data_IF_559930381807
#
_entry.id   IF_559930381807
#
_cell.length_a   1.000
_cell.length_b   1.000
_cell.length_c   1.000
_cell.angle_alpha   90.00
_cell.angle_beta   90.00
_cell.angle_gamma   90.00
#
_symmetry.space_group_name_H-M   'P 1'
#
loop_
_entity.id
_entity.type
_entity.pdbx_description
1 polymer ?
#
# COMPACT_ATOMS: atom_id res chain seq x y z
N UNK A 1 26.72 -9.86 19.57
CA UNK A 1 25.29 -9.70 18.50
C UNK A 1 24.95 -8.48 18.88
N UNK A 2 24.91 -7.60 17.85
CA UNK A 2 23.87 -6.40 17.52
C UNK A 2 22.53 -6.84 17.87
N UNK A 3 21.95 -6.45 18.37
CA UNK A 3 19.91 -6.76 17.94
C UNK A 3 19.12 -5.58 17.49
N UNK A 4 18.41 -6.05 16.16
CA UNK A 4 17.59 -4.85 15.88
C UNK A 4 16.42 -4.35 16.92
N UNK A 5 16.67 -3.02 17.79
CA UNK A 5 14.89 -2.57 18.12
C UNK A 5 14.19 -1.59 17.80
N UNK A 6 13.17 -1.39 18.53
CA UNK A 6 12.06 -0.71 17.98
C UNK A 6 12.40 0.69 17.61
N UNK A 7 14.02 1.20 17.84
CA UNK A 7 14.21 2.60 18.20
C UNK A 7 14.73 3.24 16.31
N UNK A 8 15.05 1.44 15.89
CA UNK A 8 15.28 2.24 14.23
C UNK A 8 15.02 3.10 13.81
N UNK A 9 15.17 4.11 12.91
CA UNK A 9 14.73 5.14 12.40
C UNK A 9 15.30 5.37 10.50
N UNK A 10 14.49 5.59 10.04
CA UNK A 10 15.40 5.65 8.40
C UNK A 10 15.16 7.26 8.60
N UNK A 11 16.22 7.52 7.93
CA UNK A 11 16.60 9.07 7.40
C UNK A 11 16.25 9.03 5.95
N UNK A 12 15.35 9.13 4.78
CA UNK A 12 14.62 9.03 3.93
C UNK A 12 14.83 10.53 2.97
N UNK A 13 15.36 10.83 2.02
CA UNK A 13 15.67 12.06 1.29
C UNK A 13 13.79 12.10 0.99
N UNK A 14 13.51 13.68 1.15
CA UNK A 14 12.30 13.68 0.82
C UNK A 14 11.68 13.40 -0.85
N UNK A 15 10.65 13.13 -1.45
CA UNK A 15 10.62 12.93 -2.95
C UNK A 15 10.61 14.52 -3.66
N UNK A 16 11.68 13.85 -4.72
CA UNK A 16 12.08 15.22 -5.61
C UNK A 16 10.94 16.01 -6.10
N UNK A 17 9.74 15.26 -6.25
CA UNK A 17 8.59 15.98 -7.23
C UNK A 17 7.20 15.66 -6.21
N UNK A 18 6.71 16.10 -7.01
CA UNK A 18 4.87 16.54 -6.22
C UNK A 18 4.30 14.77 -6.16
N UNK A 19 4.19 14.61 -5.45
CA UNK A 19 3.44 13.28 -5.03
C UNK A 19 1.84 12.81 -5.11
N UNK A 20 1.35 11.77 -5.23
CA UNK A 20 -0.28 11.99 -5.05
C UNK A 20 -0.65 12.38 -3.52
N UNK A 21 0.59 11.90 -2.50
CA UNK A 21 0.24 12.37 -0.65
C UNK A 21 -0.36 13.99 -1.22
N UNK A 22 1.31 14.65 -1.37
CA UNK A 22 1.08 15.94 -1.44
C UNK A 22 -0.27 16.52 -2.24
N UNK A 23 -1.22 15.81 -3.86
CA UNK A 23 -2.12 16.61 -4.32
C UNK A 23 -2.86 15.98 -3.29
N UNK A 24 -3.16 14.98 -2.55
CA UNK A 24 -4.87 14.60 -1.84
C UNK A 24 -4.58 16.02 -0.54
N UNK A 25 -3.61 15.80 0.15
CA UNK A 25 -3.49 16.50 1.45
C UNK A 25 -3.57 18.06 0.52
N UNK A 26 -3.34 18.70 -0.34
CA UNK A 26 -3.01 20.26 -0.97
C UNK A 26 -5.03 20.24 -0.91
N UNK A 27 -5.44 19.34 -1.35
CA UNK A 27 -7.21 19.43 -1.55
C UNK A 27 -7.94 19.21 -0.33
N UNK A 28 -6.81 19.12 0.83
CA UNK A 28 -7.77 19.19 2.00
C UNK A 28 -8.34 17.88 2.14
N UNK A 29 -7.60 16.65 1.78
CA UNK A 29 -8.11 14.92 1.98
C UNK A 29 -6.62 14.48 2.82
N UNK A 30 -7.63 13.38 3.38
CA UNK A 30 -6.98 12.94 4.41
C UNK A 30 -5.71 12.01 4.05
N UNK A 31 -4.88 11.88 4.42
CA UNK A 31 -3.51 11.00 3.41
C UNK A 31 -2.65 10.23 5.17
N UNK A 32 -3.68 8.72 5.04
CA UNK A 32 -3.46 8.55 6.44
C UNK A 32 -2.22 7.34 6.17
N UNK A 33 -1.27 7.27 6.97
CA UNK A 33 -0.05 6.07 6.64
C UNK A 33 0.14 5.16 7.79
N UNK A 34 0.20 4.17 7.16
CA UNK A 34 0.11 2.34 8.23
C UNK A 34 1.53 2.08 7.89
N UNK A 35 2.73 1.85 9.01
CA UNK A 35 3.85 1.56 8.89
C UNK A 35 5.09 2.24 8.44
N UNK A 36 5.58 1.59 7.56
CA UNK A 36 6.87 2.52 7.40
C UNK A 36 6.23 3.39 5.65
N UNK A 37 4.87 4.04 5.66
CA UNK A 37 4.76 4.96 4.83
C UNK A 37 5.00 6.21 4.77
N UNK A 38 5.45 6.76 6.42
CA UNK A 38 5.76 8.24 7.06
C UNK A 38 7.34 8.18 6.66
N UNK A 39 8.09 6.86 6.68
CA UNK A 39 9.56 6.75 6.61
C UNK A 39 9.59 6.94 4.96
N UNK A 40 8.86 6.18 4.33
CA UNK A 40 9.25 6.28 2.78
C UNK A 40 9.01 7.50 2.25
N UNK A 41 8.18 8.12 2.72
CA UNK A 41 7.85 9.41 2.34
C UNK A 41 8.30 10.95 2.91
N UNK A 42 9.32 11.05 4.13
CA UNK A 42 9.66 11.69 4.60
C UNK A 42 8.61 12.30 5.43
N UNK A 43 7.57 11.65 5.77
CA UNK A 43 6.19 12.59 6.33
C UNK A 43 5.51 13.53 4.90
N UNK A 44 6.24 13.82 3.87
CA UNK A 44 5.74 14.39 2.78
C UNK A 44 4.37 14.40 2.76
N UNK A 45 3.13 15.16 2.35
CA UNK A 45 1.75 14.86 2.03
C UNK A 45 1.17 14.06 2.71
N UNK A 46 1.53 13.14 3.77
CA UNK A 46 0.78 12.80 5.27
C UNK A 46 -0.01 13.73 5.86
N UNK A 47 -1.40 13.07 6.25
CA UNK A 47 -1.96 13.75 7.48
C UNK A 47 -1.89 13.31 8.53
N UNK A 48 -2.09 12.21 8.83
CA UNK A 48 -1.56 10.81 9.69
C UNK A 48 -0.96 9.90 10.17
N UNK A 49 -0.34 9.33 10.52
CA UNK A 49 0.77 8.15 10.41
C UNK A 49 0.65 7.25 11.71
N UNK A 50 1.08 6.21 11.57
CA UNK A 50 1.12 5.22 12.78
C UNK A 50 2.14 4.17 11.96
N UNK A 51 3.25 3.86 12.77
CA UNK A 51 3.81 2.75 12.85
C UNK A 51 3.89 1.55 13.37
N UNK A 52 3.94 0.47 12.52
CA UNK A 52 3.40 -0.96 13.24
C UNK A 52 4.48 -1.62 13.47
N UNK A 53 3.92 -3.00 14.31
CA UNK A 53 5.12 -3.81 14.56
C UNK A 53 5.49 -5.08 13.93
N UNK A 54 4.18 -5.58 13.44
CA UNK A 54 4.39 -6.55 12.43
C UNK A 54 3.02 -6.77 11.41
N UNK A 55 2.87 -7.08 10.48
CA UNK A 55 1.42 -7.02 9.04
C UNK A 55 0.46 -7.09 10.26
N UNK A 56 0.00 -8.02 11.15
CA UNK A 56 -1.40 -8.05 11.62
C UNK A 56 -1.66 -6.78 12.52
N UNK A 57 -0.34 -6.43 13.28
CA UNK A 57 -0.80 -4.73 13.91
C UNK A 57 -1.01 -3.93 12.45
N UNK A 58 -0.26 -3.60 11.63
CA UNK A 58 -0.80 -3.13 10.36
C UNK A 58 -2.52 -3.20 9.89
N UNK A 59 -2.69 -4.21 9.52
CA UNK A 59 -4.04 -4.88 9.36
C UNK A 59 -5.24 -4.10 10.63
N UNK A 60 -4.93 -4.53 12.00
CA UNK A 60 -5.44 -3.55 12.65
C UNK A 60 -5.73 -2.23 12.90
N UNK A 61 -4.61 -1.64 12.49
CA UNK A 61 -4.42 -0.38 12.25
C UNK A 61 -5.23 0.54 11.30
N UNK A 62 -5.07 -0.20 10.03
CA UNK A 62 -5.60 0.02 9.09
C UNK A 62 -7.17 -0.06 9.18
N UNK A 63 -7.80 -1.16 10.17
CA UNK A 63 -8.95 -1.34 10.38
C UNK A 63 -9.62 0.17 10.67
N UNK A 64 -8.99 0.66 11.53
CA UNK A 64 -9.21 1.56 13.06
C UNK A 64 -9.03 3.10 12.28
N UNK A 65 -8.36 2.82 11.41
CA UNK A 65 -8.94 4.38 10.39
C UNK A 65 -9.82 3.84 9.44
N UNK A 66 -9.87 2.96 8.79
CA UNK A 66 -11.42 2.55 8.41
C UNK A 66 -13.15 3.19 8.97
N UNK A 67 -12.90 3.34 10.24
CA UNK A 67 -13.56 3.07 11.55
C UNK A 67 -13.92 4.61 11.95
N UNK A 68 -13.26 5.47 11.44
CA UNK A 68 -12.59 7.04 11.67
C UNK A 68 -13.74 7.98 10.46
N UNK A 69 -14.82 8.98 10.75
CA UNK A 69 -14.76 9.74 9.71
C UNK A 69 -13.83 10.58 9.14
N UNK A 70 -13.33 10.16 7.74
CA UNK A 70 -12.30 10.18 7.18
C UNK A 70 -12.83 10.29 5.42
N UNK A 71 -11.57 11.37 4.94
CA UNK A 71 -12.07 10.94 3.57
C UNK A 71 -10.77 10.83 2.68
N UNK A 72 -10.16 10.33 2.02
CA UNK A 72 -8.79 10.33 1.52
C UNK A 72 -8.23 9.19 1.48
N UNK A 73 -7.41 9.04 1.44
CA UNK A 73 -6.26 7.41 1.18
C UNK A 73 -5.75 7.03 2.69
N UNK A 74 -5.99 5.74 2.40
CA UNK A 74 -5.67 5.03 3.89
C UNK A 74 -4.18 4.26 2.90
N UNK A 75 -3.15 4.40 3.01
CA UNK A 75 -1.69 3.61 2.59
C UNK A 75 -1.29 2.89 3.60
N UNK A 76 -1.36 1.77 3.12
CA UNK A 76 -0.95 0.87 4.48
C UNK A 76 0.53 -0.02 3.42
N UNK A 77 1.35 -0.17 4.70
CA UNK A 77 2.75 -1.18 4.27
C UNK A 77 2.82 -2.17 5.32
N UNK A 78 2.52 -3.38 4.77
CA UNK A 78 2.96 -4.39 5.82
C UNK A 78 3.93 -5.15 5.45
N UNK A 79 5.06 -4.77 6.22
CA UNK A 79 6.87 -5.10 5.90
C UNK A 79 6.90 -6.53 6.39
N UNK A 80 6.35 -7.29 6.86
CA UNK A 80 6.89 -8.75 7.61
C UNK A 80 7.23 -9.25 6.32
N UNK A 81 6.57 -9.29 4.98
CA UNK A 81 6.87 -10.04 3.93
C UNK A 81 7.99 -10.10 3.60
N UNK A 82 8.79 -8.65 3.60
CA UNK A 82 10.17 -8.43 3.09
C UNK A 82 10.99 -8.63 3.88
N UNK A 83 10.86 -7.73 5.05
CA UNK A 83 11.67 -7.68 6.44
C UNK A 83 11.96 -9.16 7.16
N UNK A 84 10.82 -9.95 7.28
CA UNK A 84 10.80 -11.04 8.43
C UNK A 84 11.11 -12.15 7.32
N UNK A 85 10.48 -12.58 6.22
CA UNK A 85 10.59 -13.65 5.46
C UNK A 85 11.42 -13.46 3.57
N UNK A 86 11.37 -12.21 3.20
CA UNK A 86 11.95 -12.11 1.98
C UNK A 86 13.40 -11.93 1.99
N UNK A 87 13.73 -11.54 3.04
CA UNK A 87 15.28 -11.13 2.78
C UNK A 87 15.96 -12.32 3.99
N UNK A 88 15.10 -13.68 4.39
CA UNK A 88 15.25 -14.19 5.14
C UNK A 88 15.71 -15.35 3.32
N UNK A 89 15.06 -15.64 2.73
CA UNK A 89 14.37 -16.71 2.17
C UNK A 89 13.40 -17.92 2.71
N UNK A 90 12.93 -17.23 3.73
CA UNK A 90 12.03 -17.91 4.55
C UNK A 90 10.63 -18.32 3.26
N UNK A 91 10.53 -19.05 2.48
CA UNK A 91 9.36 -19.29 1.58
C UNK A 91 8.25 -19.72 2.29
N UNK A 92 8.61 -20.43 3.42
CA UNK A 92 7.36 -21.27 4.55
C UNK A 92 6.63 -19.95 5.19
N UNK A 93 7.67 -19.27 5.55
CA UNK A 93 7.18 -17.95 6.48
C UNK A 93 6.50 -16.92 5.81
N UNK A 94 7.16 -17.08 4.71
CA UNK A 94 5.99 -15.93 3.77
C UNK A 94 4.80 -16.13 2.83
N UNK A 95 4.52 -17.49 2.87
CA UNK A 95 3.44 -18.40 2.52
C UNK A 95 2.31 -18.23 3.83
N UNK A 96 2.65 -18.55 5.00
CA UNK A 96 1.92 -18.30 6.24
C UNK A 96 1.69 -17.12 6.10
N UNK A 97 2.44 -15.96 6.23
CA UNK A 97 2.11 -14.89 6.72
C UNK A 97 0.86 -14.15 5.15
N UNK A 98 0.90 -14.45 4.02
CA UNK A 98 -0.06 -14.11 3.24
C UNK A 98 -1.26 -15.34 3.94
N UNK A 99 -1.42 -15.98 3.93
CA UNK A 99 -2.78 -16.78 4.39
C UNK A 99 -3.07 -16.29 5.73
N UNK A 100 -2.19 -15.58 6.71
CA UNK A 100 -2.34 -14.90 7.92
C UNK A 100 -3.31 -13.55 7.44
N UNK A 101 -3.02 -13.27 6.29
CA UNK A 101 -3.84 -11.95 5.35
C UNK A 101 -4.49 -11.87 5.04
N UNK A 102 -4.88 -13.02 4.06
CA UNK A 102 -5.79 -13.47 3.66
C UNK A 102 -7.30 -13.95 4.41
N UNK A 103 -6.33 -14.64 6.03
CA UNK A 103 -7.72 -14.64 6.89
C UNK A 103 -8.64 -13.51 7.32
N UNK A 104 -7.28 -12.20 7.41
CA UNK A 104 -8.09 -10.99 8.04
C UNK A 104 -8.89 -10.18 6.90
N UNK A 105 -8.79 -10.79 5.45
CA UNK A 105 -9.22 -9.84 4.16
C UNK A 105 -11.05 -9.27 4.49
N UNK A 106 -11.23 -10.59 4.79
CA UNK A 106 -12.76 -10.59 5.28
C UNK A 106 -13.32 -9.38 6.24
N UNK A 107 -12.38 -9.16 6.97
CA UNK A 107 -12.86 -7.92 7.98
C UNK A 107 -12.58 -6.84 7.56
N UNK A 108 -11.28 -6.33 7.10
CA UNK A 108 -11.18 -5.29 6.12
C UNK A 108 -12.33 -5.14 4.88
N UNK A 109 -12.45 -5.93 4.48
CA UNK A 109 -14.02 -5.73 3.37
C UNK A 109 -15.18 -5.29 4.40
N UNK A 110 -15.20 -6.34 5.40
CA UNK A 110 -16.42 -5.87 6.58
C UNK A 110 -16.75 -4.61 6.65
N UNK A 111 -15.47 -3.67 7.03
CA UNK A 111 -15.74 -2.29 7.56
C UNK A 111 -15.36 -1.03 6.00
N UNK A 112 -15.19 -1.67 5.02
CA UNK A 112 -14.96 -0.55 3.61
C UNK A 112 -17.24 0.06 3.65
N UNK A 113 -16.96 1.15 3.44
CA UNK A 113 -17.85 1.83 2.75
C UNK A 113 -18.62 1.66 1.27
N UNK A 114 -19.34 1.70 1.17
CA UNK A 114 -19.62 1.65 -0.17
C UNK A 114 -19.30 2.39 -1.70
N UNK A 115 -18.78 3.39 -1.15
CA UNK A 115 -17.86 3.95 -1.82
C UNK A 115 -16.24 3.99 -1.91
N UNK A 116 -15.63 2.85 -1.09
CA UNK A 116 -14.50 2.61 -1.01
C UNK A 116 -13.84 1.54 -1.91
N UNK A 117 -12.59 2.29 -2.53
CA UNK A 117 -11.84 0.65 -3.30
C UNK A 117 -10.64 0.14 -3.01
N UNK A 118 -11.10 -0.48 -2.13
CA UNK A 118 -9.46 -1.58 -1.97
C UNK A 118 -8.32 -1.45 -2.99
N UNK A 119 -7.45 -1.51 -3.15
CA UNK A 119 -6.43 -1.42 -3.59
C UNK A 119 -5.39 -3.03 -2.98
N UNK A 120 -4.85 -3.65 -3.38
CA UNK A 120 -4.07 -4.79 -2.73
C UNK A 120 -2.84 -4.52 -3.68
N UNK A 121 -1.62 -4.28 -3.62
CA UNK A 121 -0.55 -4.32 -4.76
C UNK A 121 1.18 -4.68 -3.73
N UNK A 122 2.17 -4.56 -4.24
CA UNK A 122 3.28 -4.67 -3.91
C UNK A 122 4.30 -3.42 -4.23
N UNK A 123 5.22 -2.70 -3.09
CA UNK A 123 6.16 -1.84 -3.83
C UNK A 123 6.91 -2.34 -4.91
N UNK A 124 7.47 -4.02 -4.56
CA UNK A 124 8.54 -4.36 -5.32
C UNK A 124 8.14 -6.00 -5.20
N UNK A 125 9.06 -6.61 -6.39
CA UNK A 125 9.11 -8.10 -6.32
C UNK A 125 9.87 -8.42 -4.87
N UNK A 126 9.42 -9.97 -4.87
CA UNK A 126 10.20 -10.62 -3.50
C UNK A 126 10.23 -11.84 -3.50
N UNK A 127 11.29 -12.86 -3.97
CA UNK A 127 10.77 -14.21 -4.58
C UNK A 127 11.53 -14.81 -3.31
N UNK A 128 10.90 -15.04 -2.33
CA UNK A 128 12.41 -16.09 -1.44
C UNK A 128 12.26 -17.59 -1.56
N UNK A 129 12.19 -17.65 -2.63
CA UNK A 129 13.14 -19.49 -3.36
C UNK A 129 14.38 -18.85 -4.23
N UNK A 130 14.68 -18.04 -4.74
CA UNK A 130 15.93 -17.61 -5.20
C UNK A 130 17.52 -17.52 -4.18
N UNK A 131 18.46 -17.55 -4.89
CA UNK A 131 19.04 -17.35 -3.77
C UNK A 131 19.86 -16.37 -3.37
N UNK A 132 19.09 -15.50 -3.84
CA UNK A 132 19.61 -13.73 -3.44
C UNK A 132 18.64 -13.31 -2.36
N UNK A 133 19.18 -13.08 -1.14
CA UNK A 133 18.49 -12.16 -0.24
C UNK A 133 18.10 -11.23 -0.56
N UNK A 134 17.95 -10.48 -1.69
CA UNK A 134 17.58 -8.94 -1.95
C UNK A 134 16.56 -8.71 -2.91
N UNK A 135 15.88 -7.53 -3.55
CA UNK A 135 14.47 -7.63 -4.20
C UNK A 135 14.68 -7.96 -5.36
N UNK A 136 13.34 -8.93 -5.68
CA UNK A 136 13.32 -9.46 -6.93
C UNK A 136 12.48 -8.77 -8.21
N UNK A 137 12.43 -8.80 -9.09
CA UNK A 137 12.34 -8.22 -10.19
C UNK A 137 11.08 -8.56 -10.98
N UNK A 138 9.96 -9.59 -10.19
CA UNK A 138 8.69 -9.68 -10.24
C UNK A 138 7.48 -9.10 -10.26
N UNK A 139 7.04 -9.84 -11.20
CA UNK A 139 6.00 -8.93 -12.32
C UNK A 139 4.64 -8.85 -10.24
N UNK A 140 4.50 -7.74 -10.32
CA UNK A 140 3.54 -7.44 -8.72
C UNK A 140 2.39 -7.34 -8.95
N UNK A 141 1.61 -8.26 -8.10
CA UNK A 141 -0.15 -8.04 -8.30
C UNK A 141 -0.76 -6.90 -8.50
N UNK A 142 -1.97 -6.83 -9.07
CA UNK A 142 -2.53 -5.35 -8.61
C UNK A 142 -4.21 -6.08 -8.37
N UNK A 143 -4.46 -6.01 -7.46
CA UNK A 143 -5.99 -6.96 -7.14
C UNK A 143 -7.22 -5.52 -6.48
N UNK A 144 -8.34 -5.31 -6.97
CA UNK A 144 -9.15 -4.02 -6.88
C UNK A 144 -10.49 -4.84 -5.89
N UNK A 145 -11.16 -4.26 -5.09
CA UNK A 145 -11.83 -4.69 -4.56
C UNK A 145 -13.20 -3.36 -4.27
N UNK A 146 -14.37 -3.49 -4.86
CA UNK A 146 -14.85 -2.71 -4.27
C UNK A 146 -16.62 -2.67 -4.70
N UNK A 147 -17.51 -2.09 -4.06
CA UNK A 147 -18.80 -2.29 -4.75
C UNK A 147 -19.23 -1.51 -6.14
N UNK A 148 -18.77 -0.64 -6.07
CA UNK A 148 -19.43 0.30 -7.63
C UNK A 148 -18.56 -0.14 -8.16
N UNK A 149 -17.35 -1.22 -8.67
CA UNK A 149 -16.68 -1.29 -10.10
C UNK A 149 -17.04 -2.75 -10.53
N UNK A 150 -17.04 -2.70 -11.44
CA UNK A 150 -16.83 -4.09 -12.04
C UNK A 150 -16.33 -5.27 -12.19
N UNK A 151 -17.03 -6.59 -11.45
CA UNK A 151 -16.04 -7.77 -11.30
C UNK A 151 -15.29 -7.92 -12.48
N UNK A 152 -14.16 -8.98 -12.20
CA UNK A 152 -13.66 -9.63 -13.74
C UNK A 152 -13.03 -8.98 -14.21
N UNK A 153 -12.78 -7.68 -14.36
CA UNK A 153 -12.20 -6.94 -15.05
C UNK A 153 -10.61 -7.29 -14.78
N UNK A 154 -10.37 -7.79 -16.43
CA UNK A 154 -8.59 -7.83 -16.52
C UNK A 154 -7.77 -6.65 -17.09
N UNK A 155 -6.86 -6.09 -15.74
CA UNK A 155 -6.11 -5.07 -16.32
C UNK A 155 -4.77 -5.04 -17.51
N UNK A 156 -5.04 -6.25 -17.16
CA UNK A 156 -3.46 -6.74 -18.15
C UNK A 156 -2.40 -5.80 -17.35
N UNK A 157 -1.00 -6.02 -18.09
CA UNK A 157 -0.02 -5.75 -17.19
C UNK A 157 0.27 -3.99 -17.43
N UNK A 158 0.41 -3.26 -16.24
CA UNK A 158 0.82 -2.27 -16.28
C UNK A 158 2.11 -1.68 -16.82
N UNK A 159 2.26 -0.68 -17.27
CA UNK A 159 3.42 -0.22 -17.10
C UNK A 159 4.40 0.49 -16.29
N UNK A 160 3.84 1.20 -15.27
CA UNK A 160 4.70 2.08 -14.45
C UNK A 160 3.43 1.49 -12.97
N UNK A 161 4.24 1.52 -11.65
CA UNK A 161 3.20 1.86 -10.41
C UNK A 161 2.45 3.02 -10.38
N UNK A 162 3.12 4.13 -11.03
CA UNK A 162 2.06 5.71 -11.14
C UNK A 162 0.64 5.05 -11.82
N UNK A 163 0.22 4.09 -12.58
CA UNK A 163 -0.78 4.27 -12.61
C UNK A 163 -2.40 4.08 -11.92
N UNK A 164 -1.59 3.49 -10.13
CA UNK A 164 -2.19 3.53 -9.32
C UNK A 164 -2.31 5.24 -8.76
N UNK A 165 -1.32 6.17 -9.08
CA UNK A 165 -1.39 7.42 -8.52
C UNK A 165 -2.44 8.42 -9.27
N UNK A 166 -2.63 7.56 -10.91
CA UNK A 166 -3.52 8.48 -11.61
C UNK A 166 -4.71 8.09 -11.30
N UNK A 167 -4.41 6.99 -10.79
CA UNK A 167 -6.06 6.10 -10.96
C UNK A 167 -6.75 6.78 -9.52
N UNK A 168 -5.95 7.57 -8.40
CA UNK A 168 -6.00 8.32 -7.44
C UNK A 168 -7.06 9.36 -7.52
N UNK A 169 -5.59 9.47 -8.66
CA UNK A 169 -6.02 11.38 -8.81
C UNK A 169 -7.46 11.59 -9.44
N UNK A 170 -7.95 10.90 -10.67
CA UNK A 170 -9.04 10.74 -10.95
C UNK A 170 -10.45 10.12 -10.57
N UNK A 171 -10.07 9.44 -9.43
CA UNK A 171 -11.43 9.49 -8.41
C UNK A 171 -11.48 10.54 -7.65
N UNK A 172 -10.42 11.49 -7.27
CA UNK A 172 -10.43 12.47 -5.99
C UNK A 172 -10.79 13.67 -7.19
N UNK A 173 -10.64 13.86 -8.39
CA UNK A 173 -10.94 14.93 -9.60
C UNK A 173 -10.06 15.71 -8.84
N UNK A 174 -8.63 15.37 -9.46
CA UNK A 174 -7.12 15.79 -8.86
C UNK A 174 -6.81 15.57 -10.83
N UNK A 175 -6.26 16.58 -10.71
CA UNK A 175 -5.52 16.90 -12.07
C UNK A 175 -4.07 16.27 -12.19
N UNK A 176 -4.30 15.00 -13.26
CA UNK A 176 -3.38 14.00 -13.17
C UNK A 176 -1.80 14.49 -13.91
N UNK A 177 -1.10 14.51 -13.18
CA UNK A 177 0.54 15.45 -13.63
C UNK A 177 1.20 14.41 -13.54
N UNK A 178 0.60 13.46 -13.15
CA UNK A 178 1.79 11.89 -13.58
C UNK A 178 1.74 11.45 -14.39
N UNK A 179 3.33 11.13 -15.23
CA UNK A 179 3.27 10.59 -16.39
C UNK A 179 2.93 8.78 -16.43
N UNK A 180 1.51 8.86 -16.41
CA UNK A 180 0.87 7.45 -16.24
C UNK A 180 -0.76 7.75 -16.24
N UNK A 181 -1.08 6.22 -16.51
CA UNK A 181 -2.55 5.66 -17.18
C UNK A 181 -3.79 5.75 -16.03
N UNK A 182 -4.53 6.42 -15.74
CA UNK A 182 -5.47 5.81 -14.72
C UNK A 182 -5.91 4.52 -15.39
N UNK A 183 -6.83 3.95 -14.35
CA UNK A 183 -7.47 2.30 -15.02
C UNK A 183 -8.76 2.41 -14.52
N UNK A 184 -9.32 3.95 -13.79
CA UNK A 184 -10.52 3.66 -13.46
C UNK A 184 -11.07 3.69 -14.40
N UNK A 185 -11.28 4.38 -15.61
CA UNK A 185 -12.67 4.10 -16.58
C UNK A 185 -12.75 2.66 -17.26
N UNK A 186 -11.83 1.91 -16.56
CA UNK A 186 -11.92 -0.11 -16.59
C UNK A 186 -12.81 -0.29 -15.96
N UNK A 187 -12.65 0.00 -14.57
CA UNK A 187 -13.25 -0.77 -13.74
C UNK A 187 -14.72 -0.33 -13.28
N UNK A 188 -15.12 0.85 -14.18
CA UNK A 188 -16.37 1.98 -13.84
C UNK A 188 -17.52 1.67 -14.67
#
# INVERSE_FOLDING_TARGET
NFVRTKNRKDFSLEPGDITILDELNQKGLDVMAVGKIEDIFAGKGITRAVHTFSNMDGVEKTIKFMEQDNQGLIFANLVDFDMVYGHRNDAEGYKKALEEFDMRLPEIVSKMKDSDLLIITADHGCDPTTESTDHSREYVPVLLYGKNIKAGVNLGTRSTFSDIAATIAEIFRIENTFNANSFLPLIV
#
